data_IF_127282536320
#
_entry.id   IF_127282536320
#
_cell.length_a   1.000
_cell.length_b   1.000
_cell.length_c   1.000
_cell.angle_alpha   90.00
_cell.angle_beta   90.00
_cell.angle_gamma   90.00
#
_symmetry.space_group_name_H-M   'P 1'
#
loop_
_entity.id
_entity.type
_entity.pdbx_description
1 polymer ?
#
# COMPACT_ATOMS: atom_id res chain seq x y z
N UNK A 1 19.70 47.82 5.12
CA UNK A 1 19.80 46.46 4.26
C UNK A 1 20.06 45.02 5.42
N UNK A 2 18.85 43.94 5.47
CA UNK A 2 18.53 43.17 6.52
C UNK A 2 19.28 42.04 5.76
N UNK A 3 19.94 41.32 6.69
CA UNK A 3 20.53 40.24 5.98
C UNK A 3 19.44 38.82 6.51
N UNK A 4 18.52 38.42 5.31
CA UNK A 4 17.88 36.79 5.35
C UNK A 4 18.84 35.89 5.29
N UNK A 5 19.42 35.22 6.59
CA UNK A 5 19.38 34.24 6.57
C UNK A 5 19.65 32.55 5.34
N UNK A 6 20.54 32.09 5.68
CA UNK A 6 20.72 31.20 4.56
C UNK A 6 20.07 29.76 5.48
N UNK A 7 19.27 30.10 4.53
CA UNK A 7 18.51 28.58 4.32
C UNK A 7 19.15 27.42 4.07
N UNK A 8 20.03 26.58 5.03
CA UNK A 8 20.72 25.33 4.82
C UNK A 8 19.40 24.10 4.64
N UNK A 9 18.91 24.02 3.28
CA UNK A 9 17.87 23.04 3.12
C UNK A 9 19.12 22.04 2.92
N UNK A 10 19.41 21.14 4.14
CA UNK A 10 19.81 19.89 4.18
C UNK A 10 19.11 19.08 3.72
N UNK A 11 19.19 18.61 2.05
CA UNK A 11 18.38 17.78 1.07
C UNK A 11 19.11 16.85 1.86
N UNK A 12 18.55 15.53 2.66
CA UNK A 12 18.73 14.16 3.21
C UNK A 12 19.22 13.68 2.11
N UNK A 13 20.08 13.48 1.84
CA UNK A 13 20.39 12.06 0.83
C UNK A 13 19.99 11.09 1.06
N UNK A 14 18.53 10.69 0.70
CA UNK A 14 17.82 9.79 0.93
C UNK A 14 18.61 8.33 0.12
N UNK A 15 19.27 7.43 1.01
CA UNK A 15 20.25 7.18 0.19
C UNK A 15 18.91 5.58 0.22
N UNK A 16 18.63 4.93 -1.05
CA UNK A 16 17.95 4.44 -1.69
C UNK A 16 18.80 2.70 -1.64
N UNK A 17 18.41 2.65 -0.08
CA UNK A 17 18.90 1.16 -0.11
C UNK A 17 17.56 0.37 0.09
N UNK A 18 18.02 -1.33 -1.26
CA UNK A 18 16.69 -1.95 -1.18
C UNK A 18 16.82 -3.23 -1.33
N UNK A 19 15.67 -3.55 -0.57
CA UNK A 19 15.97 -5.00 -0.42
C UNK A 19 15.12 -5.92 -0.85
N UNK A 20 15.22 -6.94 -1.71
CA UNK A 20 14.28 -7.85 -1.97
C UNK A 20 14.24 -9.15 -1.92
N UNK A 21 12.76 -9.40 -0.79
CA UNK A 21 12.88 -10.71 0.26
C UNK A 21 11.66 -11.76 -1.36
N UNK A 22 12.42 -12.19 -1.77
CA UNK A 22 11.66 -13.14 -2.92
C UNK A 22 11.25 -14.12 -1.93
N UNK A 23 10.60 -15.18 -2.72
CA UNK A 23 9.78 -16.48 -1.82
C UNK A 23 9.07 -16.35 -0.23
N UNK A 24 8.52 -15.04 -0.38
CA UNK A 24 8.14 -14.72 0.84
C UNK A 24 6.67 -14.29 0.74
N UNK A 25 5.60 -14.11 1.57
CA UNK A 25 4.51 -14.28 1.75
C UNK A 25 3.60 -13.09 2.86
N UNK A 26 3.04 -11.96 2.75
CA UNK A 26 2.53 -11.48 3.79
C UNK A 26 1.49 -12.18 4.17
N UNK A 27 1.64 -12.60 5.54
CA UNK A 27 0.47 -13.33 6.23
C UNK A 27 -0.39 -12.51 7.47
N UNK A 28 -0.20 -11.17 7.41
CA UNK A 28 -0.54 -10.36 8.38
C UNK A 28 -0.12 -8.52 8.06
N UNK A 29 -0.45 -7.86 9.02
CA UNK A 29 -0.24 -6.48 9.33
C UNK A 29 0.30 -6.49 10.61
N UNK A 30 0.85 -5.06 10.88
CA UNK A 30 1.33 -4.66 12.25
C UNK A 30 0.86 -3.45 12.13
N UNK A 31 -0.38 -3.27 13.01
CA UNK A 31 -1.05 -2.88 13.59
C UNK A 31 -1.00 -1.61 14.98
N UNK A 32 -0.91 -0.44 14.33
CA UNK A 32 -1.02 0.80 16.16
C UNK A 32 -2.08 1.14 16.52
N UNK A 33 -2.66 1.21 17.19
CA UNK A 33 -3.26 2.17 17.97
C UNK A 33 -2.98 3.43 18.31
N UNK A 34 -3.17 4.84 17.59
CA UNK A 34 -3.22 5.66 18.37
C UNK A 34 -4.04 5.60 20.05
N UNK A 35 -3.23 6.36 20.44
CA UNK A 35 -4.22 6.65 22.45
C UNK A 35 -5.39 6.15 22.26
N UNK A 36 -5.59 6.15 23.42
CA UNK A 36 -6.89 5.49 23.96
C UNK A 36 -8.12 6.96 23.43
N UNK A 37 -7.65 8.07 23.54
CA UNK A 37 -9.00 9.24 22.76
C UNK A 37 -9.07 8.92 21.52
N UNK A 38 -8.27 8.57 20.55
CA UNK A 38 -8.46 8.85 19.66
C UNK A 38 -7.77 7.26 18.87
N UNK A 39 -9.20 6.06 18.74
CA UNK A 39 -8.55 5.16 18.08
C UNK A 39 -8.33 5.12 16.09
N UNK A 40 -7.44 5.82 15.85
CA UNK A 40 -6.90 5.89 14.48
C UNK A 40 -6.00 4.82 14.31
N UNK A 41 -6.80 3.75 13.89
CA UNK A 41 -5.48 2.67 14.15
C UNK A 41 -5.10 2.80 12.42
N UNK A 42 -3.66 2.43 12.29
CA UNK A 42 -2.56 2.76 11.02
C UNK A 42 -1.99 1.36 10.97
N UNK A 43 -1.29 0.98 9.96
CA UNK A 43 -0.49 0.35 9.43
C UNK A 43 0.42 0.70 9.59
N UNK A 44 1.90 0.00 10.58
CA UNK A 44 2.79 0.32 10.94
C UNK A 44 4.09 -0.71 10.52
N UNK A 45 3.63 -1.32 9.39
CA UNK A 45 4.83 -2.61 9.57
C UNK A 45 3.39 -4.01 8.57
N UNK A 46 4.27 -5.07 8.23
CA UNK A 46 3.91 -6.24 7.46
C UNK A 46 4.33 -7.23 7.96
N UNK A 47 3.58 -8.94 8.47
CA UNK A 47 4.49 -9.99 9.21
C UNK A 47 4.35 -10.49 7.82
N UNK A 48 5.49 -11.68 7.77
CA UNK A 48 6.12 -12.07 6.43
C UNK A 48 6.19 -13.50 7.19
N UNK A 49 6.16 -14.28 6.11
CA UNK A 49 6.29 -16.03 6.42
C UNK A 49 7.26 -16.27 5.12
N UNK A 50 7.93 -17.51 4.93
CA UNK A 50 8.21 -17.88 3.91
C UNK A 50 6.85 -18.47 3.21
N UNK A 51 7.14 -18.26 1.74
CA UNK A 51 5.53 -19.02 1.19
C UNK A 51 5.35 -20.62 0.96
N UNK A 52 7.20 -20.61 1.65
CA UNK A 52 6.50 -22.53 1.58
C UNK A 52 6.12 -23.23 2.85
N UNK A 53 5.88 -22.04 3.99
CA UNK A 53 5.36 -22.66 5.08
C UNK A 53 4.35 -22.88 5.08
N UNK A 54 3.46 -22.04 4.80
CA UNK A 54 2.10 -22.12 4.78
C UNK A 54 1.67 -23.00 3.54
N UNK A 55 2.21 -22.99 2.42
CA UNK A 55 2.02 -24.48 1.53
C UNK A 55 2.38 -25.83 2.08
N UNK A 56 3.27 -25.77 2.59
CA UNK A 56 3.04 -27.25 3.55
C UNK A 56 3.07 -27.42 4.64
N UNK A 57 1.97 -26.77 5.09
CA UNK A 57 1.11 -26.56 6.10
C UNK A 57 1.97 -26.33 7.53
N UNK A 58 3.22 -26.09 7.64
CA UNK A 58 4.06 -26.00 8.42
C UNK A 58 3.72 -24.74 9.79
N UNK A 59 3.68 -25.40 10.70
CA UNK A 59 3.85 -24.03 11.95
C UNK A 59 5.04 -23.81 12.40
N UNK A 60 5.15 -22.50 11.85
CA UNK A 60 6.81 -21.72 11.97
C UNK A 60 6.18 -20.76 12.00
N UNK A 61 6.69 -19.73 13.07
CA UNK A 61 6.27 -18.43 13.01
C UNK A 61 7.06 -17.34 12.38
N UNK A 62 5.82 -16.54 11.94
CA UNK A 62 6.27 -15.68 11.36
C UNK A 62 7.45 -14.58 11.44
N UNK A 63 8.27 -13.77 10.62
CA UNK A 63 8.61 -12.49 10.97
C UNK A 63 8.06 -11.10 10.30
N UNK A 64 8.35 -10.35 11.64
CA UNK A 64 7.74 -9.01 11.50
C UNK A 64 8.51 -7.87 11.34
N UNK A 65 7.98 -6.38 10.08
CA UNK A 65 8.56 -5.95 9.85
C UNK A 65 8.25 -4.46 10.17
N UNK A 66 8.87 -3.23 10.83
CA UNK A 66 8.29 -2.20 11.05
C UNK A 66 8.25 -1.20 9.70
N UNK A 67 7.46 -0.90 9.24
CA UNK A 67 7.32 0.21 8.03
C UNK A 67 6.48 1.40 8.63
N UNK A 68 6.91 2.37 8.05
CA UNK A 68 6.40 3.79 8.17
C UNK A 68 5.28 3.80 7.09
N UNK A 69 5.08 3.29 6.00
CA UNK A 69 3.87 3.11 4.49
C UNK A 69 4.61 1.51 4.23
N UNK A 70 3.52 1.06 3.63
CA UNK A 70 2.76 -0.30 3.11
C UNK A 70 2.62 0.05 1.62
N UNK A 71 2.80 -0.15 0.70
CA UNK A 71 2.26 -0.18 -0.37
C UNK A 71 1.72 -1.58 -1.18
N UNK A 72 0.67 -1.87 -1.12
CA UNK A 72 -0.26 -2.97 -1.75
C UNK A 72 -0.23 -2.94 -3.37
N UNK A 73 1.06 -3.53 -4.01
CA UNK A 73 0.91 -4.04 -4.90
C UNK A 73 0.80 -5.56 -5.45
N UNK A 74 -0.19 -5.83 -4.56
CA UNK A 74 0.00 -7.95 -4.98
C UNK A 74 -1.40 -7.77 -6.19
N UNK A 75 -1.57 -7.06 -7.37
CA UNK A 75 -1.82 -7.02 -8.38
C UNK A 75 -3.83 -7.60 -7.91
N UNK A 76 -4.27 -7.99 -8.92
CA UNK A 76 -5.79 -8.48 -8.94
C UNK A 76 -6.40 -8.85 -7.14
N UNK A 77 -5.18 -9.21 -6.63
CA UNK A 77 -5.45 -10.09 -5.32
C UNK A 77 -5.71 -9.45 -4.24
N UNK A 78 -5.19 -8.24 -4.35
CA UNK A 78 -5.37 -6.90 -3.61
C UNK A 78 -5.17 -7.95 -1.46
N UNK A 79 -4.07 -8.84 -1.76
CA UNK A 79 -4.12 -9.45 -0.40
C UNK A 79 -3.81 -8.86 0.80
N UNK A 80 -2.91 -7.50 0.67
CA UNK A 80 -2.47 -7.21 2.11
C UNK A 80 -3.99 -6.29 2.43
N UNK A 81 -4.96 -5.48 1.85
CA UNK A 81 -6.20 -4.81 1.99
C UNK A 81 -7.15 -6.05 2.21
N UNK A 82 -7.02 -7.46 1.43
CA UNK A 82 -8.12 -8.12 1.82
C UNK A 82 -7.76 -8.91 3.52
N UNK A 83 -6.47 -8.57 3.47
CA UNK A 83 -5.85 -9.20 5.25
C UNK A 83 -6.55 -8.08 6.62
N UNK A 84 -6.22 -7.06 5.98
CA UNK A 84 -6.90 -5.62 6.72
C UNK A 84 -7.93 -6.05 7.01
N UNK A 85 -9.19 -5.77 5.83
CA UNK A 85 -10.54 -6.53 6.58
C UNK A 85 -10.93 -7.13 6.86
N UNK A 86 -9.88 -8.30 6.82
CA UNK A 86 -10.34 -9.83 7.64
C UNK A 86 -10.07 -9.48 8.81
N UNK A 87 -8.67 -9.01 9.12
CA UNK A 87 -8.42 -9.30 10.11
C UNK A 87 -8.39 -7.72 11.35
N UNK A 88 -8.64 -6.48 10.99
CA UNK A 88 -8.71 -5.26 11.82
C UNK A 88 -10.16 -5.30 11.91
N UNK A 89 -10.91 -4.71 10.48
CA UNK A 89 -12.42 -4.20 10.59
C UNK A 89 -12.57 -3.79 9.15
N UNK A 90 -13.74 -4.07 8.01
CA UNK A 90 -14.15 -3.13 7.16
C UNK A 90 -14.25 -1.77 7.32
N UNK A 91 -12.77 -0.96 7.24
CA UNK A 91 -12.54 0.46 7.40
C UNK A 91 -11.51 0.56 6.48
N UNK A 92 -11.47 0.52 4.85
CA UNK A 92 -10.96 0.69 4.27
C UNK A 92 -11.90 1.95 3.52
N UNK A 93 -10.80 3.07 2.86
CA UNK A 93 -11.45 4.42 2.38
C UNK A 93 -12.17 4.17 0.99
N UNK A 94 -12.86 3.20 1.06
CA UNK A 94 -13.79 2.48 0.04
C UNK A 94 -15.39 3.28 0.37
N UNK A 95 -16.17 3.07 -0.93
CA UNK A 95 -17.33 3.50 -0.47
C UNK A 95 -17.75 2.31 0.69
N UNK A 96 -17.24 0.77 0.51
CA UNK A 96 -18.38 -0.07 1.09
C UNK A 96 -17.63 -0.19 2.37
N UNK A 97 -16.23 0.32 2.62
CA UNK A 97 -15.56 -0.48 3.73
C UNK A 97 -14.45 -1.38 3.50
N UNK A 98 -15.19 -2.14 2.07
CA UNK A 98 -14.08 -3.63 1.81
C UNK A 98 -13.15 -3.32 0.73
N UNK A 99 -12.78 -4.61 -0.12
CA UNK A 99 -12.13 -4.01 -1.32
C UNK A 99 -13.61 -5.02 -2.52
N UNK A 100 -13.94 -3.63 -2.79
CA UNK A 100 -15.09 -3.56 -4.04
C UNK A 100 -14.97 -4.85 -4.94
N UNK A 101 -13.90 -5.50 -5.46
CA UNK A 101 -13.63 -5.96 -6.38
C UNK A 101 -13.48 -5.51 -7.96
N UNK A 102 -12.48 -6.57 -9.09
CA UNK A 102 -12.74 -5.30 -10.23
C UNK A 102 -13.83 -6.06 -11.24
N UNK A 103 -14.07 -4.66 -11.98
CA UNK A 103 -14.96 -5.12 -12.95
C UNK A 103 -14.63 -5.89 -14.06
N UNK A 104 -15.40 -5.94 -14.97
CA UNK A 104 -14.95 -6.87 -16.21
C UNK A 104 -14.28 -5.84 -17.46
N UNK A 105 -13.65 -6.56 -18.56
CA UNK A 105 -12.41 -5.84 -18.93
C UNK A 105 -12.95 -4.25 -19.85
N UNK A 106 -12.47 -3.07 -19.56
CA UNK A 106 -12.63 -1.93 -20.12
C UNK A 106 -11.40 -1.16 -20.22
N UNK A 107 -10.45 -1.82 -21.06
CA UNK A 107 -9.18 -1.26 -21.16
C UNK A 107 -8.90 0.48 -21.14
N UNK A 108 -9.87 1.29 -21.63
CA UNK A 108 -9.62 2.56 -21.75
C UNK A 108 -9.61 3.17 -20.39
N UNK A 109 -10.60 2.95 -19.84
CA UNK A 109 -11.45 3.22 -18.39
C UNK A 109 -10.68 2.51 -17.49
N UNK A 110 -10.29 1.58 -17.20
CA UNK A 110 -9.43 0.95 -16.43
C UNK A 110 -8.39 1.04 -16.68
N UNK A 111 -7.36 1.81 -17.55
CA UNK A 111 -6.09 2.23 -17.37
C UNK A 111 -5.85 4.07 -16.94
N UNK A 112 -7.05 4.44 -17.15
CA UNK A 112 -6.97 5.93 -16.70
C UNK A 112 -7.82 6.16 -14.91
N UNK A 113 -8.48 5.22 -14.49
CA UNK A 113 -9.11 5.00 -13.38
C UNK A 113 -7.43 4.24 -12.66
N UNK A 114 -6.94 3.69 -13.15
CA UNK A 114 -5.68 3.36 -12.20
C UNK A 114 -4.97 4.28 -11.25
N UNK A 115 -4.74 4.87 -11.75
CA UNK A 115 -4.14 6.55 -11.27
C UNK A 115 -4.49 7.42 -10.50
N UNK A 116 -5.97 7.83 -10.27
CA UNK A 116 -6.98 8.36 -9.26
C UNK A 116 -6.79 7.04 -8.23
N UNK A 117 -7.20 6.24 -8.65
CA UNK A 117 -7.42 4.55 -8.24
C UNK A 117 -6.27 5.06 -6.92
N UNK A 118 -5.09 5.23 -7.46
CA UNK A 118 -3.76 5.23 -6.75
C UNK A 118 -3.33 6.05 -5.35
N UNK A 119 -4.16 5.43 -4.37
CA UNK A 119 -4.07 6.68 -2.84
C UNK A 119 -3.77 5.74 -2.42
N UNK A 120 -3.76 6.40 -0.35
CA UNK A 120 -3.90 5.64 0.70
C UNK A 120 -5.04 4.86 0.49
N UNK A 121 -5.71 3.37 0.46
CA UNK A 121 -6.89 3.31 0.79
C UNK A 121 -7.05 2.72 2.77
N UNK A 122 -5.62 2.82 3.41
CA UNK A 122 -6.38 2.51 4.58
C UNK A 122 -4.65 3.59 5.39
N UNK A 123 -5.02 4.21 6.41
CA UNK A 123 -4.40 5.07 7.25
C UNK A 123 -2.91 4.27 7.29
N UNK A 124 -1.45 4.11 6.29
CA UNK A 124 -0.50 3.81 6.40
C UNK A 124 -0.59 2.43 5.46
N UNK A 125 -1.28 2.74 4.57
CA UNK A 125 -1.96 1.55 3.82
C UNK A 125 -2.17 2.32 1.89
N UNK A 126 -0.89 2.37 0.96
CA UNK A 126 -1.43 2.93 -0.02
C UNK A 126 -1.20 1.24 -0.96
N UNK A 127 -2.39 1.32 -1.93
CA UNK A 127 -2.89 0.51 -3.13
C UNK A 127 -2.24 1.43 -4.62
N UNK A 128 -1.36 -0.06 -5.39
CA UNK A 128 -1.29 0.69 -6.41
C UNK A 128 -1.20 -0.31 -7.88
N UNK A 129 -1.28 -0.40 -8.90
CA UNK A 129 -1.56 -1.11 -9.74
C UNK A 129 -2.89 -1.76 -10.08
N UNK A 130 -3.00 -3.11 -10.23
CA UNK A 130 -4.52 -3.76 -10.60
C UNK A 130 -4.97 -3.74 -9.16
N UNK A 131 -4.23 -3.85 -8.27
CA UNK A 131 -4.57 -3.71 -6.50
C UNK A 131 -5.38 -2.40 -6.36
N UNK A 132 -5.40 -1.11 -7.12
CA UNK A 132 -6.15 0.16 -7.27
C UNK A 132 -7.51 -0.25 -7.22
N UNK A 133 -7.38 -0.82 -8.51
CA UNK A 133 -8.44 -0.86 -9.17
C UNK A 133 -9.79 -1.96 -8.73
N UNK A 134 -9.00 -2.94 -7.80
CA UNK A 134 -9.58 -3.94 -7.80
C UNK A 134 -9.88 -3.65 -6.18
N UNK A 135 -9.52 -3.01 -5.53
CA UNK A 135 -9.79 -2.14 -4.05
C UNK A 135 -10.69 -1.03 -4.32
N UNK A 136 -10.90 -0.38 -5.43
CA UNK A 136 -11.70 0.49 -5.48
C UNK A 136 -13.18 0.54 -6.62
N UNK A 137 -13.16 -0.72 -7.03
CA UNK A 137 -14.47 -1.08 -7.89
C UNK A 137 -14.47 -1.06 -9.06
N UNK A 138 -13.04 -0.59 -9.92
CA UNK A 138 -12.52 -0.11 -11.41
C UNK A 138 -12.53 -1.29 -12.35
N UNK A 139 -12.76 -1.17 -13.47
CA UNK A 139 -12.47 -2.07 -14.50
C UNK A 139 -11.25 -2.51 -14.40
N UNK A 140 -10.47 -4.03 -15.31
CA UNK A 140 -10.05 -4.37 -15.65
C UNK A 140 -8.69 -4.04 -16.93
N UNK A 141 -7.95 -4.15 -17.33
CA UNK A 141 -7.11 -3.70 -18.81
C UNK A 141 -6.49 -4.14 -19.34
N UNK A 142 -6.44 -5.34 -19.23
CA UNK A 142 -5.59 -6.56 -20.08
C UNK A 142 -4.27 -5.80 -19.89
N UNK A 143 -3.67 -6.43 -21.35
CA UNK A 143 -1.97 -6.91 -21.01
C UNK A 143 -1.82 -4.98 -21.70
N UNK A 144 -2.10 -3.96 -21.11
CA UNK A 144 -1.57 -2.84 -21.24
C UNK A 144 -1.31 -2.66 -20.15
N UNK A 145 0.48 -1.91 -20.14
CA UNK A 145 0.95 -1.48 -19.11
C UNK A 145 1.53 0.14 -18.62
N UNK A 146 0.61 0.95 -19.15
CA UNK A 146 1.03 2.19 -19.16
C UNK A 146 0.45 2.95 -17.85
N UNK A 147 -0.91 2.44 -17.48
CA UNK A 147 -1.03 3.00 -16.37
C UNK A 147 -0.26 2.21 -15.07
N UNK A 148 0.06 0.95 -15.26
CA UNK A 148 1.23 0.30 -14.17
C UNK A 148 2.17 1.19 -13.74
N UNK A 149 2.95 1.43 -14.79
CA UNK A 149 4.09 2.11 -14.65
C UNK A 149 4.01 3.61 -13.49
N UNK A 150 3.14 4.10 -14.26
CA UNK A 150 2.61 5.55 -13.83
C UNK A 150 1.41 5.51 -12.80
N UNK A 151 1.09 4.67 -12.10
CA UNK A 151 0.47 4.28 -10.87
C UNK A 151 1.73 4.15 -9.56
N UNK A 152 2.89 3.25 -10.10
CA UNK A 152 4.05 2.74 -9.82
C UNK A 152 4.30 4.48 -9.07
N UNK A 153 4.71 5.18 -10.13
CA UNK A 153 5.24 6.52 -10.01
C UNK A 153 4.39 7.44 -8.78
N UNK A 154 2.75 7.35 -8.87
CA UNK A 154 2.06 7.93 -8.29
C UNK A 154 2.06 7.44 -6.87
N UNK A 155 2.18 6.21 -6.67
CA UNK A 155 2.38 5.44 -5.06
C UNK A 155 3.31 6.44 -4.73
N UNK A 156 4.68 6.39 -5.20
CA UNK A 156 5.94 6.90 -4.59
C UNK A 156 5.58 8.55 -4.09
N UNK A 157 4.81 9.26 -4.69
CA UNK A 157 4.85 10.15 -4.63
C UNK A 157 3.52 10.59 -3.34
N UNK A 158 2.53 9.92 -3.34
CA UNK A 158 1.77 9.81 -2.40
C UNK A 158 2.40 9.41 -0.82
N UNK A 159 3.05 8.31 -1.12
CA UNK A 159 3.87 7.94 0.33
C UNK A 159 5.15 9.05 0.44
N UNK A 160 5.37 9.78 -0.13
CA UNK A 160 6.72 11.01 0.17
C UNK A 160 5.74 12.08 0.95
N UNK A 161 4.47 12.09 0.53
CA UNK A 161 3.76 13.51 1.11
C UNK A 161 2.97 12.91 2.13
N UNK A 162 3.21 11.21 2.68
CA UNK A 162 2.44 10.75 3.67
C UNK A 162 3.75 11.10 4.48
N UNK A 163 5.10 10.52 4.00
CA UNK A 163 5.68 10.67 4.65
C UNK A 163 6.68 12.17 5.24
N UNK A 164 6.43 13.24 4.29
CA UNK A 164 6.75 14.53 5.02
C UNK A 164 5.99 15.38 5.79
N UNK A 165 4.51 14.63 6.05
CA UNK A 165 3.93 15.53 7.30
C UNK A 165 3.95 15.29 8.52
N UNK A 166 5.27 14.95 8.74
CA UNK A 166 5.71 14.31 10.21
C UNK A 166 6.60 15.51 10.85
#
# INVERSE_FOLDING_TARGET
MVPLRNTNLHRRKVSAEKEILNSSRVIAVVGLSAKPERPSRRIAGLVLNWSAVPLAGLHVDPLAIKAKVAIDATRHGSEICHIVVKKIDPKLRTKTGEVIGEKPMWAEVGEREIIENTKEAYPGLIVAGMAANAVFGSPRMGAIFGGMLLSGKRAAEVALDILSKK
#
